data_IF_485322125361
#
_entry.id   IF_485322125361
#
_cell.length_a   1.000
_cell.length_b   1.000
_cell.length_c   1.000
_cell.angle_alpha   90.00
_cell.angle_beta   90.00
_cell.angle_gamma   90.00
#
_symmetry.space_group_name_H-M   'P 1'
#
loop_
_entity.id
_entity.type
_entity.pdbx_description
1 polymer ?
#
# COMPACT_ATOMS: atom_id res chain seq x y z
N UNK A 1 2.54 -11.76 9.14
CA UNK A 1 1.23 -11.03 8.84
C UNK A 1 0.17 -10.97 7.48
N UNK A 2 -1.21 -10.83 7.45
CA UNK A 2 -1.92 -11.10 6.31
C UNK A 2 -2.31 -10.08 5.69
N UNK A 3 -2.35 -10.02 4.11
CA UNK A 3 -2.79 -9.04 3.42
C UNK A 3 -4.15 -8.19 3.98
N UNK A 4 -4.69 -8.80 4.55
CA UNK A 4 -5.95 -8.08 4.71
C UNK A 4 -6.52 -7.42 6.29
N UNK A 5 -5.05 -7.29 6.66
CA UNK A 5 -5.00 -6.58 7.94
C UNK A 5 -4.51 -5.41 7.73
N UNK A 6 -3.66 -5.33 6.44
CA UNK A 6 -3.40 -3.89 5.89
C UNK A 6 -3.92 -3.28 4.63
N UNK A 7 -4.64 -4.23 3.75
CA UNK A 7 -4.93 -3.47 2.19
C UNK A 7 -6.58 -4.37 2.45
N UNK A 8 -7.37 -3.42 2.22
CA UNK A 8 -9.05 -3.97 1.85
C UNK A 8 -9.21 -3.73 0.47
N UNK A 9 -10.13 -4.52 -0.20
CA UNK A 9 -10.64 -4.51 -1.58
C UNK A 9 -12.20 -4.89 -1.23
N UNK A 10 -12.85 -4.39 -1.42
CA UNK A 10 -14.34 -4.45 -1.44
C UNK A 10 -14.82 -3.88 -2.41
N UNK A 11 -16.07 -4.22 -2.77
CA UNK A 11 -16.69 -3.60 -4.64
C UNK A 11 -17.61 -2.60 -4.01
N UNK A 12 -17.79 -2.32 -2.91
CA UNK A 12 -18.28 -1.05 -2.57
C UNK A 12 -17.37 0.07 -1.86
N UNK A 13 -16.36 -0.58 -2.18
CA UNK A 13 -15.02 0.59 -1.70
C UNK A 13 -14.29 0.90 -3.13
N UNK A 14 -14.48 1.84 -3.92
CA UNK A 14 -13.85 2.63 -5.04
C UNK A 14 -13.36 1.18 -5.92
N UNK A 15 -15.13 0.67 -6.21
CA UNK A 15 -14.89 -0.16 -7.35
C UNK A 15 -14.28 -1.19 -6.95
N UNK A 16 -13.59 -1.96 -5.54
CA UNK A 16 -12.79 -3.19 -5.67
C UNK A 16 -11.63 -3.10 -5.59
N UNK A 17 -10.99 -1.90 -5.99
CA UNK A 17 -9.89 -1.34 -6.45
C UNK A 17 -8.67 -1.30 -4.55
N UNK A 18 -7.87 -1.97 -4.70
CA UNK A 18 -7.08 -2.28 -3.18
C UNK A 18 -7.12 -0.89 -2.54
N UNK A 19 -7.15 -0.85 -1.23
CA UNK A 19 -6.90 0.19 -0.52
C UNK A 19 -6.45 0.10 0.82
N UNK A 20 -5.58 0.96 1.04
CA UNK A 20 -5.31 1.01 2.91
C UNK A 20 -6.07 0.63 3.47
N UNK A 21 -5.92 -0.10 4.54
CA UNK A 21 -7.30 -0.37 5.36
C UNK A 21 -7.66 0.51 6.26
N UNK A 22 -9.15 0.55 6.23
CA UNK A 22 -9.32 2.13 6.89
C UNK A 22 -9.63 3.66 6.39
N UNK A 23 -9.36 3.27 4.47
CA UNK A 23 -8.87 4.90 4.06
C UNK A 23 -9.83 4.55 2.65
N UNK A 24 -9.32 5.35 2.04
CA UNK A 24 -9.74 5.28 0.24
C UNK A 24 -8.84 5.63 -0.46
N UNK A 25 -7.47 5.48 0.26
CA UNK A 25 -6.12 5.52 -0.37
C UNK A 25 -5.74 4.47 -1.18
N UNK A 26 -5.90 4.62 -2.86
CA UNK A 26 -5.19 3.56 -3.41
C UNK A 26 -3.97 3.09 -2.80
N UNK A 27 -3.52 1.56 -3.09
CA UNK A 27 -2.24 1.04 -2.53
C UNK A 27 -1.44 1.45 -3.60
N UNK A 28 -1.68 1.25 -5.10
CA UNK A 28 -0.76 1.80 -6.21
C UNK A 28 -0.44 3.53 -5.94
N UNK A 29 -0.80 4.17 -5.40
CA UNK A 29 -0.67 5.51 -5.18
C UNK A 29 0.93 5.75 -4.19
N UNK A 30 0.52 4.31 -3.68
CA UNK A 30 1.94 4.52 -2.54
C UNK A 30 3.30 3.87 -3.63
N UNK A 31 2.60 3.15 -4.85
CA UNK A 31 4.53 3.10 -5.45
C UNK A 31 4.35 3.79 -6.80
N UNK A 32 3.56 4.47 -7.33
CA UNK A 32 3.21 5.16 -8.16
C UNK A 32 4.51 7.02 -7.52
N UNK A 33 4.21 7.30 -6.95
CA UNK A 33 5.00 7.90 -5.53
C UNK A 33 6.35 7.50 -5.41
N UNK A 34 6.73 6.70 -4.97
CA UNK A 34 7.78 6.28 -4.73
C UNK A 34 9.13 5.75 -6.27
N UNK A 35 7.83 5.44 -7.26
CA UNK A 35 8.61 5.38 -8.40
C UNK A 35 8.97 6.96 -9.58
N UNK A 36 8.07 7.82 -9.14
CA UNK A 36 8.33 8.98 -9.46
C UNK A 36 9.66 9.83 -8.69
N UNK A 37 9.87 9.14 -8.00
CA UNK A 37 11.30 9.67 -7.06
C UNK A 37 10.78 10.41 -5.74
N UNK A 38 9.60 10.65 -5.24
CA UNK A 38 9.10 11.09 -4.16
C UNK A 38 9.63 10.03 -2.86
N UNK A 39 9.88 10.98 -2.02
CA UNK A 39 9.65 10.37 -0.78
C UNK A 39 8.63 9.85 0.07
N UNK A 40 9.17 8.59 0.74
CA UNK A 40 7.88 7.90 1.75
C UNK A 40 7.13 9.24 3.50
N UNK A 41 8.11 9.67 3.33
CA UNK A 41 7.62 11.37 4.18
C UNK A 41 6.84 12.06 3.41
N UNK A 42 7.17 12.52 1.93
CA UNK A 42 6.20 13.43 0.92
C UNK A 42 4.55 12.72 0.99
N UNK A 43 5.16 11.40 0.74
CA UNK A 43 3.56 10.61 0.60
C UNK A 43 2.44 10.88 1.75
N UNK A 44 3.22 10.65 2.87
CA UNK A 44 2.58 10.81 4.34
C UNK A 44 1.80 11.78 4.47
N UNK A 45 2.89 13.09 4.32
CA UNK A 45 2.25 14.26 4.49
C UNK A 45 1.01 14.92 3.12
N UNK A 46 1.17 14.03 2.27
CA UNK A 46 0.10 14.28 0.78
C UNK A 46 -1.07 13.77 1.21
N UNK A 47 -1.06 12.12 2.00
CA UNK A 47 -1.99 11.01 2.49
C UNK A 47 -2.09 10.82 4.30
N UNK A 48 -2.37 11.45 5.06
CA UNK A 48 -2.19 11.81 6.27
C UNK A 48 -3.17 10.62 6.91
N UNK A 49 -3.89 10.01 6.60
CA UNK A 49 -5.06 8.80 6.50
C UNK A 49 -4.37 7.41 6.43
N UNK A 50 -2.94 7.53 5.92
CA UNK A 50 -2.50 6.37 5.72
C UNK A 50 -1.05 6.66 7.15
N UNK A 51 -1.04 5.56 7.99
CA UNK A 51 0.03 5.90 8.85
C UNK A 51 1.25 5.34 8.40
N UNK A 52 2.38 5.64 8.82
CA UNK A 52 3.65 5.18 8.55
C UNK A 52 3.68 3.92 8.35
N UNK A 53 3.35 2.92 9.88
CA UNK A 53 3.08 1.67 9.62
C UNK A 53 2.70 1.15 8.79
N UNK A 54 1.16 1.39 8.34
CA UNK A 54 0.85 0.80 7.58
C UNK A 54 1.34 0.93 5.75
N UNK A 55 2.02 2.17 4.96
CA UNK A 55 2.90 1.86 4.25
C UNK A 55 3.88 0.98 4.13
N UNK A 56 4.81 0.75 5.47
CA UNK A 56 5.76 0.50 5.61
C UNK A 56 5.70 -1.33 6.04
N UNK A 57 4.40 -1.53 5.93
CA UNK A 57 3.92 -3.21 5.85
C UNK A 57 3.48 -3.25 4.77
N UNK A 58 2.85 -2.65 3.63
CA UNK A 58 2.63 -2.79 2.73
C UNK A 58 3.66 -3.27 1.38
N UNK A 59 4.68 -2.34 1.78
CA UNK A 59 6.29 -2.55 1.10
C UNK A 59 6.94 -3.76 1.23
N UNK A 60 7.17 -4.10 2.98
CA UNK A 60 7.19 -5.16 2.97
C UNK A 60 6.58 -6.66 2.79
N UNK A 61 5.23 -6.55 2.20
CA UNK A 61 4.55 -7.38 1.78
C UNK A 61 5.08 -7.45 -0.04
N UNK A 62 5.43 -6.47 -0.39
CA UNK A 62 5.50 -6.37 -1.98
C UNK A 62 6.60 -7.10 -2.22
N UNK A 63 7.94 -6.70 -1.24
CA UNK A 63 9.58 -7.31 -0.93
C UNK A 63 9.04 -9.24 -0.88
N UNK A 64 8.09 -9.52 0.28
CA UNK A 64 8.14 -10.45 0.71
C UNK A 64 7.74 -11.15 -0.51
N UNK A 65 6.17 -11.01 -1.53
CA UNK A 65 6.01 -11.24 -2.92
C UNK A 65 6.87 -11.31 -3.76
N UNK A 66 7.16 -10.30 -4.22
CA UNK A 66 8.85 -10.66 -5.12
C UNK A 66 9.83 -11.72 -4.85
N UNK A 67 10.34 -11.75 -3.29
CA UNK A 67 11.28 -12.89 -3.17
C UNK A 67 10.25 -14.32 -3.18
N UNK A 68 9.44 -14.76 -2.87
CA UNK A 68 8.75 -15.55 -3.34
C UNK A 68 8.39 -15.87 -4.83
N UNK A 69 8.09 -15.22 -5.83
CA UNK A 69 8.16 -15.32 -7.03
C UNK A 69 9.39 -15.64 -7.92
N UNK A 70 10.48 -15.17 -7.48
CA UNK A 70 11.63 -15.10 -8.23
C UNK A 70 12.03 -16.58 -7.80
N UNK A 71 12.27 -17.35 -6.04
CA UNK A 71 12.46 -18.55 -5.98
C UNK A 71 11.92 -19.73 -5.67
N UNK A 72 10.60 -19.27 -6.41
CA UNK A 72 9.24 -20.59 -7.00
C UNK A 72 10.09 -21.24 -8.15
#
# INVERSE_FOLDING_TARGET
MTAGSIITSDPKILNGTPVFKGTRVPVRVLFDYLSDGLSLEYFLETFPSVTRKLATDVLRLGQERIEHEVVA
#
